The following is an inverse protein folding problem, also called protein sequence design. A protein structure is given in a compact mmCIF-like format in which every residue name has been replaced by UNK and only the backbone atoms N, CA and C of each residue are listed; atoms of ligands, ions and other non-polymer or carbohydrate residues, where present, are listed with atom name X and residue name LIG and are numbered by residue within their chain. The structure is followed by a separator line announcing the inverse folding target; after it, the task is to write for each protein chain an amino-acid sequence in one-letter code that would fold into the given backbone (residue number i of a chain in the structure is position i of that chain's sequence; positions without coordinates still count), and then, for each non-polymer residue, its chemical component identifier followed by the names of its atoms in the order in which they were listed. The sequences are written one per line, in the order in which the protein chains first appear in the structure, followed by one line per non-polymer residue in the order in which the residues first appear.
data_IF_297105998890
#
_entry.id   IF_297105998890
#
_cell.length_a   1.000
_cell.length_b   1.000
_cell.length_c   1.000
_cell.angle_alpha   90.00
_cell.angle_beta   90.00
_cell.angle_gamma   90.00
#
_symmetry.space_group_name_H-M   'P 1'
#
loop_
_entity.id
_entity.type
_entity.pdbx_description
1 polymer ?
#
# COMPACT_ATOMS: atom_id res chain seq x y z
N UNK A 1 0.77 4.54 -4.99
CA UNK A 1 1.81 2.87 -4.93
C UNK A 1 0.90 2.04 -4.60
N UNK A 2 0.76 0.67 -4.58
CA UNK A 2 0.62 0.02 -4.10
C UNK A 2 1.67 -0.91 -3.93
N UNK A 3 2.66 -0.85 -2.73
CA UNK A 3 4.16 -1.87 -2.37
C UNK A 3 3.56 -2.91 -1.95
N UNK A 4 4.03 -4.15 -2.57
CA UNK A 4 3.89 -5.36 -1.94
C UNK A 4 4.90 -6.53 -2.43
N UNK A 5 4.22 -7.55 -1.94
CA UNK A 5 4.98 -8.88 -2.07
C UNK A 5 4.66 -9.83 -3.55
N UNK A 6 5.27 -10.16 -4.45
CA UNK A 6 4.52 -10.86 -5.47
C UNK A 6 3.64 -12.32 -5.37
N UNK A 7 4.10 -12.47 -4.21
CA UNK A 7 3.25 -13.68 -3.70
C UNK A 7 1.35 -13.81 -3.81
N UNK A 8 1.15 -11.92 -3.69
CA UNK A 8 -0.09 -11.56 -3.96
C UNK A 8 -0.71 -11.05 -4.91
N UNK A 9 0.31 -10.97 -6.07
CA UNK A 9 0.19 -9.81 -7.18
C UNK A 9 -1.19 -10.11 -7.84
N UNK A 10 -1.70 -11.29 -7.80
CA UNK A 10 -2.98 -11.87 -8.55
C UNK A 10 -3.95 -11.04 -7.67
N UNK A 11 -4.43 -10.93 -6.20
CA UNK A 11 -5.21 -10.27 -5.71
C UNK A 11 -5.05 -8.76 -5.60
N UNK A 12 -3.97 -8.07 -5.78
CA UNK A 12 -3.38 -6.74 -5.89
C UNK A 12 -3.70 -5.93 -7.13
N UNK A 13 -3.36 -7.07 -7.94
CA UNK A 13 -3.91 -6.53 -9.82
C UNK A 13 -5.86 -6.19 -9.57
N UNK A 14 -6.44 -7.29 -8.94
CA UNK A 14 -7.75 -6.74 -8.97
C UNK A 14 -7.88 -5.72 -8.07
N UNK A 15 -7.40 -5.39 -6.54
CA UNK A 15 -7.52 -3.88 -6.28
C UNK A 15 -7.33 -3.02 -6.60
N UNK A 16 -6.07 -3.00 -7.78
CA UNK A 16 -5.40 -2.06 -8.40
C UNK A 16 -6.94 -1.27 -9.48
N UNK A 17 -7.18 -2.39 -10.38
CA UNK A 17 -8.32 -2.41 -11.40
C UNK A 17 -9.77 -1.99 -10.62
N UNK A 18 -9.87 -2.18 -9.27
CA UNK A 18 -10.65 -1.39 -8.94
C UNK A 18 -10.64 0.10 -8.44
N UNK A 19 -10.01 0.41 -8.28
CA UNK A 19 -9.29 1.82 -7.63
C UNK A 19 -9.21 2.66 -9.38
N UNK A 20 -8.87 2.33 -10.19
CA UNK A 20 -8.28 2.19 -11.64
C UNK A 20 -9.88 3.15 -11.62
N UNK A 21 -10.98 2.09 -11.86
CA UNK A 21 -12.39 2.08 -12.00
C UNK A 21 -12.96 3.14 -10.98
N UNK A 22 -12.54 3.70 -10.22
CA UNK A 22 -13.35 4.79 -9.61
C UNK A 22 -11.82 5.97 -9.50
N UNK A 23 -11.54 6.20 -10.42
CA UNK A 23 -10.47 7.08 -10.78
C UNK A 23 -9.11 7.73 -10.00
N UNK A 24 -8.68 6.67 -9.88
CA UNK A 24 -7.47 6.81 -8.77
C UNK A 24 -6.16 6.69 -9.92
N UNK A 25 -5.06 7.51 -9.82
CA UNK A 25 -4.03 6.66 -10.96
C UNK A 25 -3.38 5.65 -9.82
N UNK A 26 -2.88 4.53 -10.78
CA UNK A 26 -2.76 3.47 -9.40
C UNK A 26 -1.08 3.04 -10.27
N UNK A 27 -0.21 3.74 -9.35
CA UNK A 27 1.96 2.72 -9.38
C UNK A 27 1.66 1.25 -9.13
N UNK A 28 1.71 0.05 -9.81
CA UNK A 28 2.30 -0.81 -9.41
C UNK A 28 3.02 -1.68 -9.94
N UNK A 29 4.87 -1.98 -9.24
CA UNK A 29 5.27 -3.01 -9.65
C UNK A 29 5.14 -4.58 -10.29
N UNK A 30 4.93 -4.48 -11.57
CA UNK A 30 4.22 -5.43 -12.69
C UNK A 30 5.22 -6.14 -13.15
N UNK A 31 6.12 -5.77 -13.72
CA UNK A 31 7.32 -6.35 -14.08
C UNK A 31 8.27 -6.91 -13.47
N UNK A 32 9.16 -8.27 -13.97
CA UNK A 32 9.53 -8.65 -13.06
C UNK A 32 10.94 -8.03 -12.33
N UNK A 33 10.82 -8.13 -10.96
CA UNK A 33 11.96 -7.25 -10.41
C UNK A 33 13.20 -6.75 -10.82
N UNK A 34 13.72 -7.94 -11.34
CA UNK A 34 14.68 -7.82 -12.38
C UNK A 34 15.44 -6.30 -12.98
N UNK A 35 13.90 -5.76 -13.60
CA UNK A 35 13.58 -4.64 -14.39
C UNK A 35 14.00 -3.61 -13.65
N UNK A 36 13.03 -3.96 -12.87
CA UNK A 36 12.76 -2.90 -11.71
C UNK A 36 13.86 -2.03 -11.15
N UNK A 37 14.67 -0.91 -11.58
CA UNK A 37 14.93 -0.48 -10.81
C UNK A 37 14.96 0.64 -9.80
N UNK A 38 16.07 0.54 -8.91
CA UNK A 38 15.45 1.29 -7.41
C UNK A 38 15.14 2.88 -7.92
N UNK A 39 15.59 3.53 -9.09
CA UNK A 39 14.67 4.12 -9.11
C UNK A 39 13.38 4.71 -9.78
N UNK A 40 12.99 3.22 -10.47
CA UNK A 40 11.38 3.23 -10.52
C UNK A 40 10.70 3.18 -9.34
N UNK A 41 11.33 2.64 -7.98
CA UNK A 41 10.66 2.26 -6.85
C UNK A 41 10.77 3.48 -6.25
N UNK A 42 11.71 4.71 -6.12
CA UNK A 42 11.39 5.67 -5.90
C UNK A 42 10.85 6.75 -6.43
N UNK A 43 10.41 6.80 -7.81
CA UNK A 43 9.95 7.58 -8.28
C UNK A 43 7.96 7.32 -8.28
N UNK A 44 7.67 5.88 -7.97
CA UNK A 44 6.74 5.00 -7.47
C UNK A 44 6.36 6.00 -5.99
N UNK A 45 7.37 5.96 -5.01
CA UNK A 45 7.16 6.52 -4.29
C UNK A 45 6.92 7.64 -4.25
N UNK A 46 7.69 8.36 -4.68
CA UNK A 46 7.44 10.40 -4.78
C UNK A 46 6.72 10.70 -5.34
N UNK A 47 6.02 10.62 -6.74
CA UNK A 47 4.57 10.67 -7.18
C UNK A 47 3.60 10.40 -6.24
N UNK A 48 3.42 9.05 -5.80
CA UNK A 48 2.67 8.93 -4.78
C UNK A 48 1.86 9.47 -4.07
N UNK A 49 0.51 9.72 -3.37
CA UNK A 49 0.08 10.36 -2.69
C UNK A 49 -0.03 9.72 -1.40
N UNK A 50 -0.74 8.59 -1.56
CA UNK A 50 -0.94 7.16 -0.38
C UNK A 50 0.02 6.31 -1.08
N UNK A 51 1.02 5.32 0.12
CA UNK A 51 1.43 4.06 -0.42
C UNK A 51 0.26 3.21 0.17
N UNK A 52 -0.01 2.34 -0.57
CA UNK A 52 -0.66 1.19 0.21
C UNK A 52 0.31 0.26 0.30
N UNK A 53 0.56 -0.16 1.85
CA UNK A 53 1.49 -1.25 2.36
C UNK A 53 0.57 -2.91 2.85
N UNK A 54 1.33 -4.00 1.59
CA UNK A 54 0.34 -4.68 1.59
C UNK A 54 0.92 -6.02 2.60
N UNK A 55 0.79 -5.99 3.67
CA UNK A 55 1.32 -6.69 4.82
C UNK A 55 1.28 -8.37 4.34
N UNK A 56 2.33 -8.72 4.77
CA UNK A 56 2.17 -10.09 4.94
C UNK A 56 3.51 -10.71 5.66
N UNK A 57 3.99 -11.96 5.56
CA UNK A 57 5.02 -12.31 6.14
C UNK A 57 5.66 -12.42 5.09
N UNK A 58 5.76 -13.07 3.88
CA UNK A 58 6.98 -12.51 2.45
C UNK A 58 7.09 -11.09 2.18
N UNK A 59 6.62 -10.02 2.53
CA UNK A 59 6.53 -8.81 1.99
C UNK A 59 7.15 -8.07 3.37
N UNK A 60 7.06 -8.62 4.57
CA UNK A 60 8.16 -8.50 5.61
C UNK A 60 9.53 -8.77 5.37
N UNK A 61 9.66 -10.34 4.86
CA UNK A 61 10.95 -10.80 4.47
C UNK A 61 11.93 -9.88 3.04
N UNK A 62 10.96 -9.39 2.35
CA UNK A 62 11.58 -8.82 1.26
C UNK A 62 12.37 -7.51 1.45
N UNK A 63 13.59 -7.92 1.23
CA UNK A 63 14.39 -6.33 1.32
C UNK A 63 14.01 -5.04 0.16
N UNK A 64 13.33 -5.65 -0.64
CA UNK A 64 12.71 -4.35 -1.29
C UNK A 64 11.54 -3.74 -0.88
N UNK A 65 10.43 -4.57 -0.55
CA UNK A 65 9.53 -3.91 0.30
C UNK A 65 9.80 -3.59 1.54
N UNK A 66 10.98 -3.25 2.57
CA UNK A 66 11.66 -3.07 3.35
C UNK A 66 11.80 -1.87 2.96
N UNK A 67 12.67 -1.85 1.76
CA UNK A 67 13.28 -0.31 0.67
C UNK A 67 11.90 0.89 1.02
N UNK A 68 11.08 -0.07 -0.25
CA UNK A 68 9.40 1.01 -0.68
C UNK A 68 9.43 1.41 0.96
N UNK A 69 8.84 0.79 1.94
CA UNK A 69 8.15 1.36 3.03
C UNK A 69 8.89 2.06 3.86
N UNK A 70 10.26 1.87 4.15
CA UNK A 70 10.92 2.77 4.88
C UNK A 70 10.98 4.25 4.39
N UNK A 71 11.19 4.15 3.29
CA UNK A 71 11.48 5.00 2.17
C UNK A 71 9.99 5.87 1.65
N UNK A 72 8.93 5.38 2.45
CA UNK A 72 7.63 6.21 2.14
C UNK A 72 7.63 6.96 3.36
N UNK A 73 8.01 5.92 4.28
CA UNK A 73 7.90 6.18 5.37
C UNK A 73 8.67 7.71 5.87
N UNK A 74 9.96 7.90 5.47
CA UNK A 74 11.14 9.13 5.30
C UNK A 74 10.18 9.61 4.38
N UNK A 75 9.62 9.44 3.35
CA UNK A 75 8.83 10.86 2.62
C UNK A 75 7.96 11.26 3.08
N UNK A 76 7.00 10.73 3.81
CA UNK A 76 6.03 11.34 4.89
C UNK A 76 4.69 11.07 4.10
N UNK A 77 5.12 9.88 3.57
CA UNK A 77 3.77 9.75 2.72
C UNK A 77 3.10 8.63 3.44
N UNK A 78 1.46 9.24 3.17
CA UNK A 78 0.11 8.48 3.77
C UNK A 78 -0.13 6.90 3.49
N UNK A 79 0.64 6.37 4.94
CA UNK A 79 0.65 5.17 4.56
C UNK A 79 -0.56 4.27 5.15
N UNK A 80 -1.59 3.39 4.19
CA UNK A 80 -2.82 2.74 4.10
C UNK A 80 -2.28 1.27 4.45
N UNK A 81 -2.51 0.58 5.30
CA UNK A 81 -2.14 -0.72 5.66
C UNK A 81 -2.85 -1.52 5.03
N UNK A 82 -2.77 -2.33 4.59
CA UNK A 82 -3.61 -3.86 3.71
C UNK A 82 -3.23 -5.12 4.50
N UNK A 83 -3.66 -5.40 4.99
CA UNK A 83 -3.81 -6.90 5.67
C UNK A 83 -4.02 -8.23 4.47
N UNK A 84 -2.73 -8.74 4.01
CA UNK A 84 -3.04 -9.77 2.88
C UNK A 84 -3.06 -11.39 3.45
N UNK A 85 -2.13 -11.90 4.33
CA UNK A 85 -2.21 -12.54 4.84
C UNK A 85 -3.25 -13.17 6.29
N UNK A 86 -4.11 -13.98 6.13
CA UNK A 86 -5.01 -14.09 7.28
C UNK A 86 -3.99 -14.71 9.10
N UNK A 87 -4.32 -14.17 9.89
CA UNK A 87 -3.78 -14.20 11.15
C UNK A 87 -2.09 -13.57 11.22
N UNK A 88 -1.88 -12.83 10.51
CA UNK A 88 -0.66 -12.30 10.42
C UNK A 88 -0.73 -10.84 11.09
N UNK A 89 0.23 -10.74 11.69
CA UNK A 89 0.36 -9.57 12.68
C UNK A 89 1.66 -9.24 12.46
N UNK A 90 1.70 -7.72 11.85
CA UNK A 90 3.13 -6.79 11.43
C UNK A 90 3.56 -7.01 12.98
N UNK A 91 4.91 -7.20 12.93
CA UNK A 91 5.92 -7.41 14.38
C UNK A 91 7.20 -6.52 13.67
N UNK A 92 8.31 -6.31 14.65
CA UNK A 92 9.86 -6.15 14.29
C UNK A 92 10.02 -4.38 13.25
N UNK A 93 10.36 -4.54 12.48
CA UNK A 93 10.93 -3.24 11.39
C UNK A 93 9.03 -2.67 11.23
N UNK A 94 8.79 -3.66 10.35
CA UNK A 94 7.39 -3.46 9.89
C UNK A 94 5.92 -2.79 11.36
N UNK A 95 5.96 -3.65 12.22
CA UNK A 95 5.04 -3.40 13.32
C UNK A 95 5.59 -2.16 13.81
N UNK A 96 6.71 -1.96 14.02
CA UNK A 96 7.32 -0.04 13.87
C UNK A 96 6.84 0.81 13.28
N UNK A 97 6.80 0.46 11.96
CA UNK A 97 6.60 1.52 11.07
C UNK A 97 5.22 1.99 10.81
N UNK A 98 4.40 0.60 10.84
CA UNK A 98 2.89 0.38 10.89
C UNK A 98 2.28 1.25 12.19
N UNK A 99 2.74 0.95 12.95
CA UNK A 99 2.60 1.50 14.66
C UNK A 99 0.99 1.18 14.93
N UNK A 100 0.05 2.17 15.20
CA UNK A 100 -1.38 1.89 15.44
C UNK A 100 -2.43 2.24 14.55
N UNK A 101 -1.59 2.09 13.20
CA UNK A 101 -2.34 2.60 11.91
C UNK A 101 -3.52 1.47 11.64
N UNK A 102 -5.08 2.02 11.71
CA UNK A 102 -5.84 1.03 10.92
C UNK A 102 -5.67 0.01 9.79
N UNK A 103 -5.75 -1.07 9.78
CA UNK A 103 -5.62 -1.95 8.60
C UNK A 103 -6.68 -2.13 8.20
N UNK A 104 -6.78 -2.40 6.63
CA UNK A 104 -7.77 -2.82 6.11
C UNK A 104 -7.59 -4.37 5.53
N UNK A 105 -8.85 -5.49 5.74
CA UNK A 105 -8.26 -6.92 5.92
C UNK A 105 -8.71 -6.90 4.59
N UNK A 106 -8.17 -7.90 3.69
CA UNK A 106 -7.90 -8.35 2.58
C UNK A 106 -7.31 -10.17 2.27
N UNK A 107 -7.21 -10.42 3.61
CA UNK A 107 -6.55 -11.89 3.84
C UNK A 107 -7.84 -12.72 3.20
N UNK A 108 -8.71 -12.67 2.65
CA UNK A 108 -9.94 -13.56 2.12
C UNK A 108 -10.88 -14.08 3.23
N UNK A 109 -11.31 -13.05 4.88
CA UNK A 109 -11.77 -13.45 5.57
C UNK A 109 -13.05 -12.90 5.73
N UNK A 110 -13.32 -11.65 4.81
CA UNK A 110 -14.43 -10.75 4.30
C UNK A 110 -14.36 -10.68 3.25
N UNK A 111 -15.55 -10.21 2.64
CA UNK A 111 -16.53 -10.18 1.22
C UNK A 111 -15.33 -8.83 0.56
N UNK A 112 -14.89 -8.97 -0.54
CA UNK A 112 -13.64 -8.39 -1.11
C UNK A 112 -14.19 -6.78 -1.51
N UNK A 113 -15.30 -7.04 -1.82
CA UNK A 113 -16.16 -5.73 -2.26
C UNK A 113 -16.87 -4.87 -1.38
N UNK A 114 -17.07 -4.88 0.14
CA UNK A 114 -17.34 -4.34 1.00
C UNK A 114 -15.94 -3.55 1.52
N UNK A 115 -14.47 -4.56 1.57
CA UNK A 115 -13.60 -4.21 1.97
C UNK A 115 -12.52 -2.78 0.96
N UNK A 116 -13.05 -2.98 -0.33
CA UNK A 116 -12.65 -1.86 -1.45
C UNK A 116 -13.52 -0.91 -1.31
N UNK A 117 -15.00 -0.58 -0.80
CA UNK A 117 -15.63 0.85 -0.23
C UNK A 117 -14.72 1.33 0.78
N UNK A 118 -14.53 0.14 1.77
CA UNK A 118 -13.95 0.92 3.18
C UNK A 118 -12.59 1.13 2.82
N UNK A 119 -11.35 0.50 1.81
CA UNK A 119 -10.12 1.60 1.31
C UNK A 119 -10.58 2.61 0.50
N UNK A 120 -11.63 2.28 -0.62
CA UNK A 120 -11.90 3.72 -1.34
C UNK A 120 -12.30 5.05 -0.51
N UNK A 121 -12.50 4.85 0.83
CA UNK A 121 -13.14 6.52 1.55
C UNK A 121 -12.30 6.59 2.26
N UNK A 122 -10.95 5.38 2.60
CA UNK A 122 -10.03 5.88 3.39
C UNK A 122 -8.78 6.78 2.47
N UNK A 123 -8.66 6.34 1.09
CA UNK A 123 -7.91 6.79 0.53
C UNK A 123 -8.68 8.21 0.00
N UNK A 124 -9.80 8.50 0.00
CA UNK A 124 -10.45 10.26 -0.56
C UNK A 124 -10.32 10.95 1.02
N UNK A 125 -10.34 10.20 2.19
CA UNK A 125 -10.11 11.07 3.28
C UNK A 125 -8.96 11.26 3.29
N UNK A 126 -7.77 11.17 2.55
CA UNK A 126 -6.38 11.56 2.87
C UNK A 126 -6.03 11.97 2.09
N UNK A 127 -6.79 12.36 0.83
CA UNK A 127 -7.25 13.50 -0.21
C UNK A 127 -7.17 15.10 0.27
N UNK A 128 -8.91 14.40 0.76
CA UNK A 128 -9.20 15.45 1.60
C UNK A 128 -8.52 16.88 2.84
N UNK A 129 -7.75 15.64 3.55
CA UNK A 129 -7.08 16.34 4.52
C UNK A 129 -5.82 17.31 4.09
N UNK A 130 -5.89 17.42 3.18
CA UNK A 130 -4.31 17.41 2.23
C UNK A 130 -4.81 18.61 1.80
N UNK A 131 -6.43 19.12 1.36
CA UNK A 131 -6.58 20.62 0.66
C UNK A 131 -7.08 21.68 2.31
N UNK A 132 -6.72 21.01 2.85
CA UNK A 132 -6.56 21.80 4.50
C UNK A 132 -5.53 22.00 5.05
N UNK A 133 -4.68 21.60 4.66
CA UNK A 133 -3.27 21.87 4.96
C UNK A 133 -2.37 22.78 4.39
N UNK A 134 -2.56 23.10 3.33
CA UNK A 134 -2.26 24.28 2.37
C UNK A 134 -2.89 25.55 2.66
N UNK A 135 -4.21 25.37 3.11
CA UNK A 135 -4.78 27.09 3.60
C UNK A 135 -3.83 27.35 5.12
N UNK A 136 -3.17 26.70 5.58
CA UNK A 136 -2.88 27.30 7.13
C UNK A 136 -1.20 27.49 6.77
#
# INVERSE_FOLDING_TARGET
MISYNWSHQKELIAIRDCLIKQGFDVWMDIENMFDSTLQAMADGVERAHVVLICMSQKYKDSPNCRAEAEYAFKRGKIIIPLKMERGYEPDGWLGILIGTKVFYDFSGKYDVEKKINELIRAIQISYGNVSMKIQN
#
